data_IF_028627228791
#
_entry.id   IF_028627228791
#
_cell.length_a   1.000
_cell.length_b   1.000
_cell.length_c   1.000
_cell.angle_alpha   90.00
_cell.angle_beta   90.00
_cell.angle_gamma   90.00
#
_symmetry.space_group_name_H-M   'P 1'
#
loop_
_entity.id
_entity.type
_entity.pdbx_description
1 polymer ?
#
# COMPACT_ATOMS: atom_id res chain seq x y z
N UNK A 1 -20.55 -1.12 7.88
CA UNK A 1 -20.98 -2.05 9.26
C UNK A 1 -20.16 -3.12 9.46
N UNK A 2 -20.04 -2.85 10.48
CA UNK A 2 -19.32 -4.17 11.19
C UNK A 2 -19.52 -4.47 12.30
N UNK A 3 -19.95 -6.00 12.60
CA UNK A 3 -21.16 -6.02 14.01
C UNK A 3 -22.29 -5.33 14.21
N UNK A 4 -22.72 -4.58 13.04
CA UNK A 4 -24.44 -4.16 13.50
C UNK A 4 -23.76 -2.65 13.48
N UNK A 5 -22.99 -2.32 13.60
CA UNK A 5 -22.46 -0.86 14.27
C UNK A 5 -21.57 -0.11 12.55
N UNK A 6 -21.96 1.12 12.30
CA UNK A 6 -21.19 1.74 11.19
C UNK A 6 -19.75 1.91 12.05
N UNK A 7 -18.54 2.00 10.82
CA UNK A 7 -17.70 2.04 11.17
C UNK A 7 -17.18 3.12 10.11
N UNK A 8 -15.84 4.42 10.67
CA UNK A 8 -15.56 5.06 9.09
C UNK A 8 -13.91 4.66 9.94
N UNK A 9 -13.16 4.73 8.67
CA UNK A 9 -11.89 3.58 8.84
C UNK A 9 -11.26 4.61 7.76
N UNK A 10 -10.09 4.96 8.15
CA UNK A 10 -9.08 6.05 7.06
C UNK A 10 -7.45 5.25 7.05
N UNK A 11 -7.05 4.68 5.51
CA UNK A 11 -6.12 4.33 5.12
C UNK A 11 -5.23 5.21 4.64
N UNK A 12 -3.76 5.74 5.24
CA UNK A 12 -2.99 6.11 4.01
C UNK A 12 -1.42 6.01 4.68
N UNK A 13 -0.56 6.22 3.70
CA UNK A 13 1.01 6.65 3.49
C UNK A 13 1.25 7.84 3.29
N UNK A 14 1.86 8.87 4.22
CA UNK A 14 2.93 9.97 3.85
C UNK A 14 4.07 9.48 3.65
N UNK A 15 4.59 10.63 2.46
CA UNK A 15 6.22 9.89 1.68
C UNK A 15 6.74 11.94 1.87
N UNK A 16 7.55 12.12 2.65
CA UNK A 16 8.74 13.08 2.32
C UNK A 16 9.25 12.97 1.06
N UNK A 17 9.32 14.23 0.14
CA UNK A 17 10.24 14.29 -1.01
C UNK A 17 11.41 14.14 -0.74
N UNK A 18 11.91 14.48 0.43
CA UNK A 18 13.80 14.76 0.91
C UNK A 18 13.99 13.06 1.17
N UNK A 19 13.44 12.47 1.75
CA UNK A 19 13.68 11.52 1.86
C UNK A 19 13.72 10.33 0.84
N UNK A 20 12.77 10.18 0.12
CA UNK A 20 12.59 9.54 -1.30
C UNK A 20 13.74 9.72 -1.92
N UNK A 21 14.39 11.56 -1.75
CA UNK A 21 15.51 11.67 -2.94
C UNK A 21 17.05 10.67 -2.42
N UNK A 22 16.88 11.24 -1.28
CA UNK A 22 18.06 10.43 -0.69
C UNK A 22 18.61 9.36 -0.41
N UNK A 23 17.22 8.58 -0.88
CA UNK A 23 17.38 7.27 -1.57
C UNK A 23 17.43 6.51 -2.73
N UNK A 24 16.83 7.30 -2.96
CA UNK A 24 16.23 6.58 -5.03
C UNK A 24 16.62 7.93 -5.98
N UNK A 25 17.09 8.92 -5.81
CA UNK A 25 17.25 10.20 -6.28
C UNK A 25 16.03 10.40 -7.04
N UNK A 26 15.04 10.20 -6.57
CA UNK A 26 13.57 10.46 -7.27
C UNK A 26 12.68 11.05 -5.89
N UNK A 27 11.81 11.64 -6.75
CA UNK A 27 10.67 12.53 -5.82
C UNK A 27 9.65 11.65 -5.59
N UNK A 28 9.23 12.15 -4.17
CA UNK A 28 7.85 11.28 -3.42
C UNK A 28 6.74 10.62 -4.45
N UNK A 29 6.04 11.30 -5.36
CA UNK A 29 5.70 10.53 -6.49
C UNK A 29 6.11 9.79 -7.46
N UNK A 30 7.25 9.70 -7.94
CA UNK A 30 7.65 8.50 -8.65
C UNK A 30 8.10 7.45 -7.65
N UNK A 31 8.53 7.67 -6.25
CA UNK A 31 8.81 6.79 -5.35
C UNK A 31 7.63 5.94 -5.18
N UNK A 32 6.70 6.64 -4.44
CA UNK A 32 5.23 5.86 -4.14
C UNK A 32 4.42 5.07 -5.70
N UNK A 33 4.82 5.68 -6.43
CA UNK A 33 4.97 4.71 -7.94
C UNK A 33 5.42 3.45 -8.03
N UNK A 34 6.75 3.15 -8.05
CA UNK A 34 7.77 2.84 -8.16
C UNK A 34 8.18 1.51 -7.20
N UNK A 35 7.79 2.30 -6.41
CA UNK A 35 7.86 1.23 -4.76
C UNK A 35 6.31 0.25 -5.13
N UNK A 36 5.17 0.25 -5.11
CA UNK A 36 4.28 -0.83 -5.47
C UNK A 36 4.21 -1.36 -7.02
N UNK A 37 5.04 -1.23 -7.78
CA UNK A 37 5.48 -1.68 -8.97
C UNK A 37 6.22 -2.52 -8.74
N UNK A 38 7.29 -2.63 -7.64
CA UNK A 38 8.27 -3.69 -7.66
C UNK A 38 7.68 -4.14 -6.53
N UNK A 39 6.91 -3.92 -5.94
CA UNK A 39 6.07 -5.22 -4.77
C UNK A 39 5.40 -6.09 -5.53
N UNK A 40 4.09 -5.28 -6.33
CA UNK A 40 3.39 -6.28 -7.53
C UNK A 40 4.56 -7.25 -7.84
N UNK A 41 5.71 -6.95 -8.83
CA UNK A 41 6.72 -7.80 -9.25
C UNK A 41 7.10 -8.93 -8.44
N UNK A 42 7.30 -8.54 -7.36
CA UNK A 42 7.56 -9.47 -5.78
C UNK A 42 6.82 -10.21 -5.55
N UNK A 43 5.29 -9.93 -5.57
CA UNK A 43 4.34 -11.09 -5.31
C UNK A 43 4.17 -12.14 -6.11
N UNK A 44 4.15 -11.74 -7.78
CA UNK A 44 4.22 -12.46 -8.59
C UNK A 44 5.38 -13.50 -8.51
N UNK A 45 6.62 -12.70 -8.49
CA UNK A 45 7.97 -13.88 -8.51
C UNK A 45 8.48 -15.12 -6.95
N UNK A 46 7.49 -14.15 -5.71
CA UNK A 46 6.83 -15.19 -4.88
C UNK A 46 5.43 -16.40 -5.32
N UNK A 47 4.86 -16.29 -6.41
CA UNK A 47 4.05 -16.89 -6.43
C UNK A 47 2.92 -16.75 -6.10
N UNK A 48 2.65 -15.53 -4.76
CA UNK A 48 1.44 -15.30 -4.58
C UNK A 48 0.55 -14.52 -5.18
N UNK A 49 0.73 -13.51 -6.30
CA UNK A 49 -0.17 -13.57 -7.04
C UNK A 49 -0.04 -14.19 -8.33
N UNK A 50 -0.03 -15.80 -8.78
CA UNK A 50 -0.02 -16.11 -9.52
C UNK A 50 -0.98 -17.09 -9.61
N UNK A 51 -2.25 -16.24 -10.95
CA UNK A 51 -3.60 -16.82 -10.86
C UNK A 51 -3.74 -16.45 -12.57
N UNK A 52 -4.77 -17.60 -13.57
CA UNK A 52 -4.81 -17.56 -14.94
C UNK A 52 -5.86 -16.54 -15.01
N UNK A 53 -5.27 -15.72 -15.70
CA UNK A 53 -6.41 -14.17 -16.65
C UNK A 53 -5.71 -13.32 -16.16
N UNK A 54 -6.55 -11.99 -16.08
CA UNK A 54 -6.12 -10.47 -16.08
C UNK A 54 -6.82 -10.05 -14.78
N UNK A 55 -5.60 -9.86 -14.09
CA UNK A 55 -6.36 -9.54 -12.46
C UNK A 55 -6.06 -7.84 -12.18
N UNK A 56 -7.08 -7.59 -11.70
CA UNK A 56 -6.83 -6.02 -10.49
C UNK A 56 -6.29 -6.56 -8.95
N UNK A 57 -5.69 -5.36 -8.39
CA UNK A 57 -4.51 -5.79 -6.85
C UNK A 57 -5.53 -6.26 -5.87
N UNK A 58 -7.33 -5.24 -5.91
CA UNK A 58 -7.99 -5.82 -5.03
C UNK A 58 -8.62 -7.44 -5.48
N UNK A 59 -8.66 -7.82 -5.93
CA UNK A 59 -8.30 -9.59 -6.34
C UNK A 59 -7.34 -10.69 -5.60
N UNK A 60 -6.62 -10.07 -4.64
CA UNK A 60 -5.30 -10.89 -4.31
C UNK A 60 -5.83 -10.73 -2.57
N UNK A 61 -4.71 -11.34 -1.93
CA UNK A 61 -5.19 -11.25 -0.59
C UNK A 61 -3.99 -9.96 -0.22
N UNK A 62 -4.15 -9.05 0.69
CA UNK A 62 -3.70 -7.45 0.48
C UNK A 62 -2.42 -7.80 1.41
N UNK A 63 -2.45 -8.97 2.55
CA UNK A 63 -1.59 -9.00 3.92
C UNK A 63 -0.54 -9.02 3.23
N UNK A 64 -0.03 -10.10 2.06
CA UNK A 64 2.10 -9.90 2.31
C UNK A 64 2.13 -8.61 1.37
N UNK A 65 1.05 -7.97 0.67
CA UNK A 65 2.00 -6.74 -0.29
C UNK A 65 1.77 -5.35 0.91
N UNK A 66 0.79 -5.48 1.76
CA UNK A 66 0.64 -4.10 2.99
C UNK A 66 1.66 -4.87 3.91
N UNK A 67 2.12 -5.94 4.11
CA UNK A 67 3.61 -6.08 4.69
C UNK A 67 4.96 -5.59 3.96
N UNK A 68 4.81 -5.88 2.69
CA UNK A 68 6.21 -5.12 2.24
C UNK A 68 5.80 -3.84 1.88
N UNK A 69 4.68 -3.13 1.72
CA UNK A 69 4.89 -1.83 2.07
C UNK A 69 5.75 -1.31 3.26
N UNK A 70 5.10 -1.55 3.99
CA UNK A 70 5.96 -1.31 5.71
C UNK A 70 7.57 -1.18 5.48
N UNK A 71 8.05 -2.21 4.86
CA UNK A 71 9.27 -3.22 4.72
C UNK A 71 9.94 -2.00 4.16
N UNK A 72 9.36 -1.69 2.11
CA UNK A 72 10.40 -1.13 1.72
C UNK A 72 9.64 0.56 1.16
N UNK A 73 9.48 0.66 2.39
CA UNK A 73 9.78 2.52 2.54
C UNK A 73 8.23 3.36 2.48
N UNK A 74 7.17 2.77 2.19
CA UNK A 74 5.88 3.19 2.50
C UNK A 74 5.08 2.68 3.79
N UNK A 75 5.65 3.10 4.57
CA UNK A 75 5.04 2.56 5.77
C UNK A 75 3.13 3.24 6.10
N UNK A 76 2.64 2.59 5.60
CA UNK A 76 0.93 2.78 6.06
C UNK A 76 0.27 2.93 7.60
N UNK A 77 -0.56 3.72 7.85
CA UNK A 77 -0.97 4.06 9.12
C UNK A 77 -2.99 3.75 9.26
N UNK A 78 -3.48 3.44 9.86
CA UNK A 78 -4.89 3.48 9.97
C UNK A 78 -5.36 4.30 11.22
N UNK A 79 -6.36 4.91 10.66
CA UNK A 79 -7.24 5.67 11.87
C UNK A 79 -9.31 4.53 12.05
N UNK A 80 -9.11 4.16 12.58
CA UNK A 80 -10.36 3.96 13.17
C UNK A 80 -11.47 4.71 13.95
N UNK A 81 -12.66 4.91 13.28
CA UNK A 81 -13.76 5.47 13.34
C UNK A 81 -13.46 6.87 14.23
N UNK A 82 -12.85 7.31 13.41
CA UNK A 82 -12.23 8.97 12.79
C UNK A 82 -13.29 9.72 12.49
N UNK A 83 -13.31 11.06 12.85
CA UNK A 83 -13.80 11.76 11.56
C UNK A 83 -13.25 12.35 10.66
N UNK A 84 -14.37 11.87 9.61
CA UNK A 84 -13.76 12.13 8.21
C UNK A 84 -14.39 12.97 7.16
N UNK A 85 -15.41 13.92 7.80
CA UNK A 85 -15.62 15.12 7.68
C UNK A 85 -14.58 16.79 7.82
N UNK A 86 -13.39 16.30 8.55
CA UNK A 86 -12.74 17.91 8.94
C UNK A 86 -11.79 18.35 7.93
#
# INVERSE_FOLDING_TARGET
MKDGKEHTYYIYNNCKHQDAYNETGMQGVSYTTGVPAMIGAMMFCKGLWRKPGVHNVEEFDPDPFMEELNKQGLPWHEQFDGDLEL
#
